data_IF_338049813331
#
_entry.id   IF_338049813331
#
_cell.length_a   1.000
_cell.length_b   1.000
_cell.length_c   1.000
_cell.angle_alpha   90.00
_cell.angle_beta   90.00
_cell.angle_gamma   90.00
#
_symmetry.space_group_name_H-M   'P 1'
#
loop_
_entity.id
_entity.type
_entity.pdbx_description
1 polymer ?
#
# COMPACT_ATOMS: atom_id res chain seq x y z
N UNK A 1 -14.65 5.94 -1.16
CA UNK A 1 -14.10 5.25 -0.03
C UNK A 1 -14.51 5.80 1.15
N UNK A 2 -13.45 4.65 2.02
CA UNK A 2 -14.36 4.43 3.54
C UNK A 2 -13.63 5.68 4.09
N UNK A 3 -12.58 6.22 3.86
CA UNK A 3 -12.02 7.13 4.98
C UNK A 3 -11.77 6.59 6.16
N UNK A 4 -11.18 5.48 6.32
CA UNK A 4 -10.86 5.26 7.57
C UNK A 4 -9.54 4.52 7.33
N UNK A 5 -8.81 4.31 5.94
CA UNK A 5 -7.35 4.07 5.66
C UNK A 5 -7.47 2.45 5.51
N UNK A 6 -8.70 1.57 5.39
CA UNK A 6 -9.16 0.48 4.59
C UNK A 6 -9.23 0.23 3.39
N UNK A 7 -9.10 1.15 2.22
CA UNK A 7 -9.67 0.87 0.84
C UNK A 7 -8.61 1.65 0.32
N UNK A 8 -8.15 1.01 -0.97
CA UNK A 8 -7.45 2.25 -2.11
C UNK A 8 -7.92 2.92 -2.83
N UNK A 9 -9.41 2.85 -2.40
CA UNK A 9 -9.90 4.31 -3.56
C UNK A 9 -9.43 5.68 -3.19
N UNK A 10 -8.54 5.86 -2.56
CA UNK A 10 -7.79 7.30 -2.31
C UNK A 10 -6.35 7.20 -2.17
N UNK A 11 -5.89 6.28 -2.76
CA UNK A 11 -4.63 5.66 -2.82
C UNK A 11 -3.68 6.72 -3.89
N UNK A 12 -2.91 6.85 -3.81
CA UNK A 12 -1.86 8.25 -4.47
C UNK A 12 -0.26 7.70 -4.26
N UNK A 13 0.05 8.23 -5.33
CA UNK A 13 1.99 7.57 -5.52
C UNK A 13 2.62 8.68 -5.20
N UNK A 14 3.33 8.96 -4.03
CA UNK A 14 4.18 9.91 -3.67
C UNK A 14 5.36 10.06 -4.54
N UNK A 15 5.41 10.47 -5.37
CA UNK A 15 6.73 11.50 -6.00
C UNK A 15 7.92 11.92 -5.35
N UNK A 16 7.45 13.14 -5.05
CA UNK A 16 8.43 13.54 -3.69
C UNK A 16 7.78 14.41 -2.40
N UNK A 17 8.76 14.21 -1.37
CA UNK A 17 8.37 14.04 -0.07
C UNK A 17 8.06 13.39 1.04
N UNK A 18 7.30 13.94 2.10
CA UNK A 18 7.45 12.65 3.15
C UNK A 18 5.71 12.84 3.73
N UNK A 19 5.38 11.63 3.48
CA UNK A 19 4.46 11.85 4.85
C UNK A 19 4.75 10.54 5.95
N UNK A 20 3.49 10.68 6.92
CA UNK A 20 3.34 10.30 8.38
C UNK A 20 1.89 8.48 7.52
N UNK A 21 1.84 8.17 7.56
CA UNK A 21 0.88 6.90 6.90
C UNK A 21 0.49 5.79 8.24
N UNK A 22 0.91 6.08 9.00
CA UNK A 22 0.71 4.75 10.54
C UNK A 22 -0.50 4.30 10.18
N UNK A 23 -1.52 5.27 10.70
CA UNK A 23 -3.03 5.19 10.35
C UNK A 23 -3.18 4.22 9.58
N UNK A 24 -3.00 3.93 8.50
CA UNK A 24 -3.64 2.97 7.32
C UNK A 24 -3.16 1.86 7.34
N UNK A 25 -4.65 0.51 6.89
CA UNK A 25 -4.46 -1.02 6.94
C UNK A 25 -4.47 -0.88 5.39
N UNK A 26 -4.92 -0.52 4.68
CA UNK A 26 -5.24 -1.54 3.09
C UNK A 26 -4.09 -1.35 2.22
N UNK A 27 -2.85 -0.96 2.64
CA UNK A 27 -1.04 -1.40 1.39
C UNK A 27 -0.24 -2.13 2.39
N UNK A 28 -0.10 -3.01 1.72
CA UNK A 28 1.16 -3.98 1.82
C UNK A 28 2.31 -3.26 1.76
N UNK A 29 3.44 -4.06 2.30
CA UNK A 29 4.64 -3.55 2.48
C UNK A 29 5.12 -3.19 0.67
N UNK A 30 4.74 -4.32 -0.34
CA UNK A 30 5.28 -3.75 -1.49
C UNK A 30 4.75 -2.44 -1.76
N UNK A 31 3.64 -2.59 -1.78
CA UNK A 31 2.65 -1.38 -2.41
C UNK A 31 3.55 -0.01 -1.88
N UNK A 32 3.59 0.45 -0.24
CA UNK A 32 4.09 0.99 0.56
C UNK A 32 5.95 1.58 -0.04
N UNK A 33 6.60 0.33 -0.66
CA UNK A 33 7.97 0.36 -1.05
C UNK A 33 7.47 0.72 -2.93
N UNK A 34 6.55 0.87 -3.24
CA UNK A 34 6.08 1.25 -4.51
C UNK A 34 5.88 2.72 -4.42
N UNK A 35 6.06 3.10 -3.38
CA UNK A 35 5.61 4.84 -3.17
C UNK A 35 4.15 4.81 -2.76
N UNK A 36 3.04 4.26 -2.52
CA UNK A 36 1.56 4.54 -2.50
C UNK A 36 1.47 4.59 -1.13
N UNK A 37 0.51 5.82 -0.90
CA UNK A 37 -0.35 6.79 0.00
C UNK A 37 -1.17 6.12 0.16
N UNK A 38 -2.19 6.66 1.28
CA UNK A 38 -3.95 6.37 1.51
C UNK A 38 -3.96 7.73 2.22
N UNK A 39 -4.59 9.05 0.96
CA UNK A 39 -4.84 10.65 1.32
C UNK A 39 -5.76 10.82 2.52
N UNK A 40 -6.69 10.16 2.83
CA UNK A 40 -7.81 10.00 3.86
C UNK A 40 -7.48 9.72 5.15
N UNK A 41 -5.83 9.36 5.33
CA UNK A 41 -5.06 9.08 6.84
C UNK A 41 -3.78 9.67 6.73
N UNK A 42 -3.45 9.86 5.70
CA UNK A 42 -1.76 10.22 5.32
C UNK A 42 -1.76 11.64 6.26
N UNK A 43 -0.64 11.89 6.20
CA UNK A 43 -0.28 13.20 7.05
C UNK A 43 1.13 13.72 6.13
N UNK A 44 0.97 15.01 5.66
CA UNK A 44 2.35 15.46 5.20
C UNK A 44 3.19 15.76 6.26
N UNK A 45 4.44 15.19 5.62
CA UNK A 45 5.43 16.07 6.90
C UNK A 45 6.57 16.91 6.51
N UNK A 46 6.62 17.00 5.30
CA UNK A 46 7.25 18.33 4.10
C UNK A 46 6.52 18.41 2.90
N UNK A 47 6.75 19.47 2.22
CA UNK A 47 6.39 19.81 0.88
C UNK A 47 6.73 18.61 0.13
N UNK A 48 5.00 18.25 -0.70
CA UNK A 48 4.94 16.43 -1.87
C UNK A 48 4.43 16.95 -3.25
N UNK A 49 5.62 15.57 -3.96
CA UNK A 49 4.57 15.94 -4.86
C UNK A 49 3.68 14.76 -5.16
N UNK A 50 2.53 14.66 -6.16
CA UNK A 50 1.91 13.30 -5.54
C UNK A 50 1.30 13.11 -7.43
N UNK A 51 1.07 12.28 -7.45
CA UNK A 51 0.58 11.76 -8.71
C UNK A 51 -0.88 11.10 -7.84
N UNK A 52 -1.74 11.42 -8.89
CA UNK A 52 -3.39 10.82 -8.56
C UNK A 52 -3.71 10.51 -9.73
N UNK A 53 -5.10 10.08 -9.37
CA UNK A 53 -5.99 9.00 -10.57
C UNK A 53 -5.84 8.04 -10.71
N UNK A 54 -6.17 7.15 -11.77
CA UNK A 54 -5.91 6.00 -12.43
C UNK A 54 -4.10 6.13 -12.50
N UNK A 55 -4.03 6.49 -13.52
CA UNK A 55 -1.89 6.87 -13.57
C UNK A 55 -1.62 6.13 -12.99
N UNK A 56 -1.70 7.18 -11.61
CA UNK A 56 -0.55 6.25 -10.22
C UNK A 56 -0.82 5.13 -9.96
N UNK A 57 -1.70 4.40 -10.28
CA UNK A 57 -1.99 2.70 -9.98
C UNK A 57 -1.15 1.69 -10.60
N UNK A 58 -0.08 1.76 -11.65
CA UNK A 58 0.26 1.16 -12.15
C UNK A 58 0.74 0.30 -11.60
N UNK A 59 1.18 -0.57 -10.53
CA UNK A 59 1.83 -1.22 -9.67
C UNK A 59 0.77 -1.44 -8.32
N UNK A 60 -0.32 -0.59 -8.34
CA UNK A 60 -1.11 -0.97 -7.08
C UNK A 60 -1.53 -1.70 -7.05
N UNK A 61 -2.22 -2.33 -8.10
CA UNK A 61 -3.20 -3.92 -8.67
C UNK A 61 -1.87 -5.01 -8.83
N UNK A 62 -1.82 -6.40 -8.47
CA UNK A 62 -0.94 -6.84 -9.09
C UNK A 62 -2.27 -8.27 -9.21
N UNK A 63 -2.42 -9.17 -9.69
CA UNK A 63 -2.95 -10.43 -9.83
C UNK A 63 -2.54 -11.17 -9.19
N UNK A 64 -3.20 -11.71 -7.92
CA UNK A 64 -2.23 -12.94 -6.78
C UNK A 64 -2.00 -14.14 -7.27
N UNK A 65 -3.14 -14.68 -8.46
CA UNK A 65 -2.95 -15.94 -8.94
C UNK A 65 -1.91 -16.22 -9.69
N UNK A 66 -1.58 -15.43 -10.69
CA UNK A 66 -0.17 -14.97 -11.52
C UNK A 66 0.89 -15.10 -10.62
N UNK A 67 1.19 -13.79 -10.17
CA UNK A 67 2.51 -13.67 -9.42
C UNK A 67 1.64 -13.70 -8.45
N UNK A 68 2.24 -14.77 -6.79
CA UNK A 68 1.65 -14.62 -5.45
C UNK A 68 2.81 -13.86 -5.07
N UNK A 69 2.24 -13.54 -3.39
CA UNK A 69 3.15 -12.53 -2.71
C UNK A 69 4.00 -13.18 -2.06
N UNK A 70 5.38 -12.77 -2.04
CA UNK A 70 6.59 -13.18 -1.14
C UNK A 70 6.46 -12.63 0.40
N UNK A 71 6.51 -14.15 0.83
CA UNK A 71 6.62 -13.68 2.61
C UNK A 71 7.28 -11.86 3.23
N UNK A 72 7.77 -11.17 2.81
CA UNK A 72 8.14 -10.03 3.09
C UNK A 72 7.41 -8.81 2.49
N UNK A 73 6.56 -9.17 1.39
CA UNK A 73 5.86 -8.60 1.00
C UNK A 73 4.55 -7.83 1.76
N UNK A 74 4.09 -8.99 2.26
CA UNK A 74 2.89 -9.39 3.49
C UNK A 74 3.50 -8.26 4.57
N UNK A 75 2.72 -7.79 4.97
CA UNK A 75 2.31 -7.16 6.51
C UNK A 75 3.02 -8.08 7.29
N UNK A 76 3.44 -7.69 8.77
CA UNK A 76 3.72 -9.02 9.71
C UNK A 76 2.21 -9.43 10.22
N UNK A 77 2.39 -10.70 11.04
CA UNK A 77 1.64 -11.37 11.36
C UNK A 77 0.08 -11.47 10.35
N UNK A 78 -0.18 -11.32 9.31
CA UNK A 78 -0.93 -11.75 8.66
C UNK A 78 -1.11 -12.70 7.89
N UNK A 79 -0.02 -14.05 7.50
CA UNK A 79 0.09 -15.23 7.18
C UNK A 79 0.99 -16.27 7.78
N UNK A 80 0.59 -16.69 8.84
CA UNK A 80 1.70 -18.15 8.87
C UNK A 80 1.66 -19.19 7.74
N UNK A 81 2.91 -19.42 7.56
CA UNK A 81 3.11 -20.46 6.72
C UNK A 81 2.36 -21.61 6.99
N UNK A 82 0.98 -22.30 6.38
CA UNK A 82 0.84 -23.50 6.05
C UNK A 82 2.01 -24.43 6.13
N UNK A 83 2.54 -25.12 7.32
CA UNK A 83 3.04 -26.13 6.89
C UNK A 83 2.84 -27.28 6.54
N UNK A 84 2.89 -27.74 5.14
CA UNK A 84 2.74 -28.57 4.10
C UNK A 84 3.34 -30.41 4.70
N UNK A 85 4.26 -30.18 5.76
CA UNK A 85 4.75 -31.27 6.21
C UNK A 85 3.57 -32.10 7.13
N UNK A 86 2.77 -32.70 6.57
CA UNK A 86 1.79 -34.08 7.15
C UNK A 86 1.98 -34.93 6.34
#
# INVERSE_FOLDING_TARGET
GCKYGGCITCAAKLVDGSVDQRAQVALNNRQIRNGYIILCVARATSDCILEVGVESHDKLYRNPFIDPLASHELKADIAKPLDFDK
#
